data_IF_081472447866
#
_entry.id   IF_081472447866
#
_cell.length_a   1.000
_cell.length_b   1.000
_cell.length_c   1.000
_cell.angle_alpha   90.00
_cell.angle_beta   90.00
_cell.angle_gamma   90.00
#
_symmetry.space_group_name_H-M   'P 1'
#
loop_
_entity.id
_entity.type
_entity.pdbx_description
1 polymer ?
#
# COMPACT_ATOMS: atom_id res chain seq x y z
N UNK A 1 -56.50 -15.39 -34.04
CA UNK A 1 -55.53 -16.88 -34.18
C UNK A 1 -54.99 -16.64 -32.48
N UNK A 2 -55.80 -17.40 -31.33
CA UNK A 2 -55.75 -17.22 -30.30
C UNK A 2 -53.89 -18.19 -29.87
N UNK A 3 -53.11 -17.19 -29.32
CA UNK A 3 -51.89 -17.33 -28.85
C UNK A 3 -51.62 -17.34 -27.40
N UNK A 4 -53.15 -18.21 -26.22
CA UNK A 4 -53.04 -18.41 -25.09
C UNK A 4 -52.73 -19.85 -24.53
N UNK A 5 -51.80 -20.47 -25.34
CA UNK A 5 -51.52 -21.92 -24.69
C UNK A 5 -50.76 -21.58 -23.56
N UNK A 6 -50.92 -22.02 -22.36
CA UNK A 6 -50.96 -21.94 -20.73
C UNK A 6 -49.72 -22.44 -20.83
N UNK A 7 -48.73 -22.83 -21.32
CA UNK A 7 -47.66 -22.89 -21.12
C UNK A 7 -46.89 -21.66 -21.32
N UNK A 8 -45.86 -21.46 -20.15
CA UNK A 8 -44.64 -20.82 -19.76
C UNK A 8 -44.63 -20.17 -21.33
N UNK A 9 -44.51 -18.82 -21.99
CA UNK A 9 -43.78 -18.34 -23.00
C UNK A 9 -42.47 -18.71 -22.84
N UNK A 10 -41.51 -19.02 -23.30
CA UNK A 10 -39.83 -19.02 -23.57
C UNK A 10 -39.47 -17.80 -23.24
N UNK A 11 -39.42 -17.10 -22.33
CA UNK A 11 -39.13 -15.53 -22.28
C UNK A 11 -37.77 -15.77 -22.31
N UNK A 12 -37.14 -14.50 -23.51
CA UNK A 12 -35.60 -14.59 -23.62
C UNK A 12 -35.41 -14.41 -22.48
N UNK A 13 -34.48 -15.22 -22.11
CA UNK A 13 -34.10 -14.93 -20.83
C UNK A 13 -33.39 -13.63 -20.56
N UNK A 14 -33.70 -12.45 -19.95
CA UNK A 14 -33.26 -11.22 -19.49
C UNK A 14 -32.20 -11.32 -19.82
N UNK A 15 -31.54 -9.78 -20.68
CA UNK A 15 -30.28 -9.43 -20.63
C UNK A 15 -29.13 -10.25 -19.81
N UNK A 16 -29.09 -11.62 -20.23
CA UNK A 16 -27.58 -12.29 -19.46
C UNK A 16 -26.27 -11.53 -20.26
N UNK A 17 -25.52 -10.58 -19.40
CA UNK A 17 -24.69 -9.89 -19.47
C UNK A 17 -23.55 -11.39 -20.50
N UNK A 18 -22.87 -11.21 -21.43
CA UNK A 18 -22.44 -12.53 -21.99
C UNK A 18 -21.10 -12.25 -21.46
N UNK A 19 -20.99 -13.36 -20.64
CA UNK A 19 -19.72 -13.55 -19.40
C UNK A 19 -18.25 -14.54 -20.64
N UNK A 20 -17.43 -13.45 -20.49
CA UNK A 20 -16.18 -13.62 -21.57
C UNK A 20 -15.13 -14.23 -20.89
N UNK A 21 -14.64 -15.47 -21.17
CA UNK A 21 -13.20 -15.63 -20.41
C UNK A 21 -12.01 -15.07 -20.97
N UNK A 22 -11.71 -14.05 -20.06
CA UNK A 22 -10.63 -13.21 -20.52
C UNK A 22 -9.53 -13.63 -20.24
N UNK A 23 -7.67 -13.84 -20.77
CA UNK A 23 -6.44 -13.94 -20.27
C UNK A 23 -6.18 -12.75 -20.12
N UNK A 24 -5.75 -12.39 -18.56
CA UNK A 24 -5.06 -11.49 -18.31
C UNK A 24 -3.74 -11.83 -18.71
N UNK A 25 -2.57 -10.99 -18.67
CA UNK A 25 -0.98 -11.21 -18.96
C UNK A 25 -0.76 -11.89 -17.33
N UNK A 26 0.12 -12.04 -17.40
CA UNK A 26 1.02 -13.20 -16.05
C UNK A 26 0.09 -14.27 -15.77
N UNK A 27 -0.95 -14.93 -16.74
CA UNK A 27 -1.26 -16.48 -16.66
C UNK A 27 -2.44 -16.39 -15.70
N UNK A 28 -3.57 -15.00 -15.36
CA UNK A 28 -4.59 -14.86 -14.80
C UNK A 28 -5.58 -15.15 -15.57
N UNK A 29 -6.51 -15.94 -15.67
CA UNK A 29 -8.33 -16.05 -16.26
C UNK A 29 -9.57 -15.84 -15.32
N UNK A 30 -9.79 -14.89 -16.03
CA UNK A 30 -11.39 -14.29 -14.87
C UNK A 30 -12.22 -14.19 -15.99
N UNK A 31 -13.73 -14.48 -15.38
CA UNK A 31 -15.04 -14.04 -15.98
C UNK A 31 -15.24 -12.48 -15.92
N UNK A 32 -14.97 -11.63 -17.08
CA UNK A 32 -15.54 -10.40 -17.66
C UNK A 32 -16.95 -10.03 -17.73
N UNK A 33 -17.73 -9.38 -17.28
CA UNK A 33 -18.97 -9.53 -17.24
C UNK A 33 -18.93 -7.96 -18.85
N UNK A 34 -19.34 -8.12 -19.39
CA UNK A 34 -19.55 -7.25 -20.70
C UNK A 34 -20.62 -6.01 -20.29
N UNK A 35 -20.17 -5.03 -20.07
CA UNK A 35 -21.82 -4.21 -19.80
C UNK A 35 -22.11 -3.70 -21.00
N UNK A 36 -22.61 -4.19 -22.26
CA UNK A 36 -23.86 -3.88 -23.46
C UNK A 36 -24.10 -2.72 -22.83
N UNK A 37 -24.09 -1.42 -22.70
CA UNK A 37 -25.03 -0.63 -22.77
C UNK A 37 -26.00 -0.23 -23.51
N UNK A 38 -27.03 -0.48 -23.40
CA UNK A 38 -28.81 0.29 -24.27
C UNK A 38 -28.46 1.55 -24.94
N UNK A 39 -28.92 1.69 -25.91
CA UNK A 39 -28.99 2.90 -26.61
C UNK A 39 -29.79 4.06 -25.90
N UNK A 40 -29.90 4.90 -25.04
CA UNK A 40 -30.88 5.48 -24.69
C UNK A 40 -32.19 6.24 -25.86
N UNK A 41 -33.13 5.74 -26.17
CA UNK A 41 -33.79 6.60 -27.17
C UNK A 41 -34.45 7.30 -26.46
N UNK A 42 -34.05 8.94 -26.73
CA UNK A 42 -34.65 10.04 -26.34
C UNK A 42 -35.99 10.61 -26.88
N UNK A 43 -36.96 10.25 -26.08
CA UNK A 43 -38.31 10.55 -27.34
C UNK A 43 -38.55 12.20 -25.86
N UNK A 44 -38.30 12.98 -26.90
CA UNK A 44 -38.95 13.75 -26.34
C UNK A 44 -40.36 14.25 -25.82
N UNK A 45 -40.23 14.15 -24.11
CA UNK A 45 -42.03 14.04 -23.89
C UNK A 45 -42.43 15.76 -24.10
N UNK A 46 -43.61 16.07 -24.77
CA UNK A 46 -43.85 17.38 -25.17
C UNK A 46 -44.32 17.24 -23.79
N UNK A 47 -43.69 18.71 -23.15
CA UNK A 47 -44.59 19.43 -21.63
C UNK A 47 -43.75 19.16 -20.61
N UNK A 48 -42.34 18.94 -20.32
CA UNK A 48 -41.96 19.13 -19.43
C UNK A 48 -40.53 20.86 -19.37
N UNK A 49 -41.93 21.58 -18.95
CA UNK A 49 -40.91 23.15 -18.69
C UNK A 49 -39.89 23.16 -17.67
N UNK A 50 -38.35 23.78 -17.99
CA UNK A 50 -37.66 24.19 -17.67
C UNK A 50 -38.12 24.55 -16.48
N UNK A 51 -37.53 24.24 -14.97
CA UNK A 51 -37.46 25.42 -13.36
C UNK A 51 -36.60 26.69 -13.91
N UNK A 52 -36.98 27.93 -14.08
CA UNK A 52 -36.32 28.76 -14.00
C UNK A 52 -35.48 28.64 -12.68
N UNK A 53 -34.02 29.46 -12.77
CA UNK A 53 -33.29 29.66 -11.92
C UNK A 53 -33.56 30.78 -11.45
N UNK A 54 -34.42 31.36 -10.29
CA UNK A 54 -34.49 32.82 -9.76
C UNK A 54 -33.46 33.22 -9.05
N UNK A 55 -32.90 34.40 -9.73
CA UNK A 55 -31.68 35.02 -9.23
C UNK A 55 -32.41 35.51 -8.07
N UNK A 56 -31.48 35.59 -7.09
CA UNK A 56 -32.29 36.18 -5.78
C UNK A 56 -31.46 38.05 -6.02
N UNK A 57 -32.03 38.48 -5.67
CA UNK A 57 -32.19 39.91 -5.83
C UNK A 57 -30.69 40.66 -4.89
N UNK A 58 -30.17 41.63 -5.76
CA UNK A 58 -28.62 41.72 -5.38
C UNK A 58 -28.89 42.77 -3.96
N UNK A 59 -28.88 42.22 -2.19
CA UNK A 59 -28.81 43.15 -0.93
C UNK A 59 -28.10 44.33 -1.18
N UNK A 60 -28.58 45.28 -0.99
CA UNK A 60 -28.73 47.19 -1.39
C UNK A 60 -26.72 46.96 -1.22
N UNK A 61 -26.16 47.20 -2.17
CA UNK A 61 -24.52 47.96 -1.86
C UNK A 61 -24.15 48.22 -3.53
N UNK A 62 -23.21 49.13 -3.58
CA UNK A 62 -22.92 49.40 -4.70
C UNK A 62 -21.42 48.78 -5.47
N UNK A 63 -21.93 47.71 -6.64
CA UNK A 63 -20.91 46.52 -7.33
C UNK A 63 -19.77 47.44 -7.89
N UNK A 64 -19.54 48.76 -8.04
CA UNK A 64 -18.57 49.12 -8.50
C UNK A 64 -17.44 49.19 -7.53
N UNK A 65 -17.81 49.05 -6.20
CA UNK A 65 -16.32 49.46 -4.97
C UNK A 65 -16.34 47.85 -4.80
N UNK A 66 -17.01 46.58 -5.20
CA UNK A 66 -15.95 45.24 -4.81
C UNK A 66 -15.25 44.99 -5.70
N UNK A 67 -14.14 43.92 -5.27
CA UNK A 67 -12.93 43.39 -6.25
C UNK A 67 -13.84 42.30 -6.88
N UNK A 68 -13.98 42.52 -8.17
CA UNK A 68 -14.38 41.74 -8.96
C UNK A 68 -16.01 41.48 -9.16
N UNK A 69 -17.08 42.54 -8.30
CA UNK A 69 -18.30 42.37 -8.63
C UNK A 69 -19.03 41.10 -7.92
N UNK A 70 -18.63 40.38 -7.21
CA UNK A 70 -18.75 39.77 -6.24
C UNK A 70 -19.51 39.74 -4.83
N UNK A 71 -20.86 38.90 -4.58
CA UNK A 71 -21.75 39.51 -3.50
C UNK A 71 -20.61 39.48 -1.75
N UNK A 72 -20.99 40.12 -0.60
CA UNK A 72 -20.39 39.89 0.41
C UNK A 72 -20.88 38.40 0.88
N UNK A 73 -21.32 38.03 0.49
CA UNK A 73 -22.43 36.28 1.01
C UNK A 73 -20.71 35.50 0.02
N UNK A 74 -20.70 35.45 -1.01
CA UNK A 74 -20.05 35.00 -2.32
C UNK A 74 -18.55 34.68 -1.68
N UNK A 75 -18.28 36.14 -1.75
CA UNK A 75 -16.65 36.52 -1.11
C UNK A 75 -16.77 35.59 0.33
N UNK A 76 -17.33 35.62 1.63
CA UNK A 76 -17.24 34.97 2.44
C UNK A 76 -17.28 33.31 2.12
N UNK A 77 -17.79 32.69 1.44
CA UNK A 77 -18.43 31.49 1.01
C UNK A 77 -16.30 30.89 0.47
N UNK A 78 -16.17 31.55 -0.65
CA UNK A 78 -15.02 31.68 -0.65
C UNK A 78 -13.63 31.88 0.61
N UNK A 79 -13.89 32.41 0.91
CA UNK A 79 -12.79 32.80 2.10
C UNK A 79 -12.69 31.62 2.86
N UNK A 80 -13.86 31.50 3.47
CA UNK A 80 -14.13 29.91 4.42
C UNK A 80 -14.01 28.70 3.77
N UNK A 81 -14.04 28.33 2.44
CA UNK A 81 -13.81 27.44 1.51
C UNK A 81 -12.43 27.19 1.10
N UNK A 82 -11.48 28.17 1.25
CA UNK A 82 -9.48 27.99 0.88
C UNK A 82 -9.62 27.91 2.55
N UNK A 83 -9.81 28.76 3.77
CA UNK A 83 -9.44 28.17 4.89
C UNK A 83 -9.45 26.95 5.37
N UNK A 84 -10.79 26.26 5.01
CA UNK A 84 -11.25 24.80 4.70
C UNK A 84 -10.17 23.97 4.07
N UNK A 85 -9.75 24.48 3.04
CA UNK A 85 -8.94 23.73 2.18
C UNK A 85 -7.62 23.75 2.86
N UNK A 86 -6.93 25.05 3.38
CA UNK A 86 -5.50 25.05 4.00
C UNK A 86 -5.49 24.03 5.43
N UNK A 87 -6.47 24.15 6.38
CA UNK A 87 -6.77 23.34 7.26
C UNK A 87 -6.59 21.83 6.82
N UNK A 88 -6.95 21.20 5.98
CA UNK A 88 -7.22 20.19 5.17
C UNK A 88 -5.71 19.78 4.76
N UNK A 89 -4.95 20.56 3.92
CA UNK A 89 -3.90 20.40 3.79
C UNK A 89 -2.75 20.32 4.71
N UNK A 90 -2.76 20.87 5.82
CA UNK A 90 -2.22 21.10 6.85
C UNK A 90 -2.45 19.74 8.07
N UNK A 91 -3.59 19.04 7.98
CA UNK A 91 -3.87 17.86 8.10
C UNK A 91 -3.44 16.35 7.61
N UNK A 92 -3.35 16.88 6.19
CA UNK A 92 -2.45 15.64 5.38
C UNK A 92 -1.09 15.94 5.51
N UNK A 93 -0.68 17.06 5.40
CA UNK A 93 1.22 16.86 5.56
C UNK A 93 1.21 16.83 6.95
N UNK A 94 0.71 16.36 7.98
CA UNK A 94 1.14 16.56 9.48
C UNK A 94 0.59 14.54 9.49
N UNK A 95 -0.24 14.22 8.61
CA UNK A 95 -0.31 12.48 8.21
C UNK A 95 0.92 12.08 7.57
N UNK A 96 1.03 12.53 6.42
CA UNK A 96 2.59 12.19 6.15
C UNK A 96 3.53 12.33 6.86
N UNK A 97 3.74 13.40 6.89
CA UNK A 97 5.09 13.51 7.95
C UNK A 97 4.67 12.26 9.36
N UNK A 98 4.18 11.84 9.73
CA UNK A 98 3.73 10.93 10.73
C UNK A 98 4.31 9.18 10.26
N UNK A 99 3.76 9.16 8.69
CA UNK A 99 3.49 7.74 8.24
C UNK A 99 4.99 7.93 7.44
N UNK A 100 5.74 9.11 7.34
CA UNK A 100 7.45 8.67 6.92
C UNK A 100 8.04 8.81 8.09
N UNK A 101 7.62 9.05 9.66
CA UNK A 101 8.13 8.83 10.54
C UNK A 101 7.92 7.33 10.97
N UNK A 102 6.82 6.75 11.00
CA UNK A 102 6.70 5.34 11.69
C UNK A 102 7.11 4.62 10.52
N UNK A 103 7.51 4.75 9.34
CA UNK A 103 8.03 4.12 8.22
C UNK A 103 9.59 3.87 8.15
N UNK A 104 10.48 5.24 8.75
CA UNK A 104 11.62 5.49 9.41
C UNK A 104 11.97 4.62 10.28
N UNK A 105 11.37 4.58 11.47
CA UNK A 105 11.09 4.20 12.38
C UNK A 105 11.31 2.62 12.22
N UNK A 106 10.05 1.57 11.81
CA UNK A 106 10.19 0.06 11.11
C UNK A 106 11.45 0.47 10.12
N UNK A 107 12.06 0.74 9.60
CA UNK A 107 13.65 0.35 8.91
C UNK A 107 14.41 0.75 10.13
N UNK A 108 14.36 1.46 10.79
CA UNK A 108 15.70 1.79 11.90
C UNK A 108 15.47 0.26 12.73
N UNK A 109 14.17 0.12 13.35
CA UNK A 109 14.01 -1.50 14.17
C UNK A 109 14.45 -2.75 13.03
N UNK A 110 14.29 -2.99 12.15
CA UNK A 110 14.93 -3.92 11.27
C UNK A 110 16.21 -3.67 11.02
N UNK A 111 17.03 -2.68 11.16
CA UNK A 111 18.24 -2.36 10.99
C UNK A 111 18.97 -2.83 12.19
N UNK A 112 18.75 -2.45 13.20
CA UNK A 112 19.00 -2.98 14.63
C UNK A 112 18.75 -4.42 15.27
N UNK A 113 17.93 -4.95 15.03
CA UNK A 113 17.14 -6.02 14.82
C UNK A 113 18.53 -6.90 13.67
N UNK A 114 18.97 -6.52 12.87
CA UNK A 114 19.80 -7.33 12.10
C UNK A 114 21.24 -7.51 12.39
N UNK A 115 22.14 -6.05 13.13
CA UNK A 115 23.00 -5.68 13.83
C UNK A 115 22.62 -6.67 15.17
N UNK A 116 22.09 -6.68 15.96
CA UNK A 116 21.75 -7.34 16.98
C UNK A 116 21.96 -8.65 16.59
N UNK A 117 21.58 -9.79 16.19
CA UNK A 117 21.60 -10.76 15.37
C UNK A 117 22.65 -11.18 14.61
N UNK A 118 23.43 -10.41 14.18
CA UNK A 118 24.48 -10.52 13.44
C UNK A 118 26.08 -10.38 14.61
N UNK A 119 25.89 -9.58 15.60
CA UNK A 119 26.36 -9.45 16.79
C UNK A 119 26.80 -11.02 17.52
N UNK A 120 25.21 -11.26 17.61
CA UNK A 120 24.94 -12.64 18.10
C UNK A 120 25.55 -14.04 17.73
N UNK A 121 25.54 -13.67 16.45
CA UNK A 121 26.07 -14.91 15.18
C UNK A 121 27.57 -14.78 15.72
N UNK A 122 28.37 -13.49 15.23
CA UNK A 122 29.91 -13.13 15.13
C UNK A 122 30.45 -13.44 16.75
N UNK A 123 29.67 -13.44 18.03
CA UNK A 123 29.89 -13.83 19.08
C UNK A 123 29.98 -15.66 19.42
N UNK A 124 29.07 -16.01 18.97
CA UNK A 124 28.79 -17.71 18.84
C UNK A 124 30.17 -18.26 18.06
N UNK A 125 30.14 -17.82 16.47
CA UNK A 125 31.36 -17.87 15.76
C UNK A 125 32.77 -18.04 16.37
N UNK A 126 32.77 -16.69 17.07
CA UNK A 126 34.29 -16.47 18.00
C UNK A 126 34.52 -17.39 19.03
N UNK A 127 33.74 -18.08 19.83
CA UNK A 127 33.30 -18.99 21.04
C UNK A 127 33.59 -20.27 20.63
N UNK A 128 32.81 -20.55 18.99
CA UNK A 128 33.36 -21.61 18.69
C UNK A 128 35.02 -21.94 18.11
N UNK A 129 35.39 -20.85 17.66
CA UNK A 129 36.52 -20.31 16.98
C UNK A 129 37.94 -20.91 17.91
N UNK A 130 37.49 -19.88 19.65
CA UNK A 130 38.49 -20.16 20.16
C UNK A 130 38.20 -21.60 21.17
N UNK A 131 36.94 -22.39 20.96
CA UNK A 131 36.97 -23.82 21.83
C UNK A 131 37.70 -24.73 20.44
N UNK A 132 37.70 -24.49 18.88
CA UNK A 132 38.72 -24.93 18.78
C UNK A 132 40.15 -25.07 18.62
N UNK A 133 40.35 -23.74 18.81
CA UNK A 133 42.04 -23.71 19.32
C UNK A 133 42.36 -24.15 20.20
N UNK A 134 41.62 -24.19 21.53
CA UNK A 134 41.85 -24.89 22.56
C UNK A 134 41.92 -26.10 22.83
N UNK A 135 40.92 -27.08 21.85
CA UNK A 135 41.03 -28.27 21.94
C UNK A 135 42.45 -28.54 20.68
N UNK A 136 42.55 -27.84 20.13
CA UNK A 136 44.03 -27.69 19.11
C UNK A 136 45.34 -27.88 20.17
N UNK A 137 45.09 -26.64 20.87
CA UNK A 137 46.77 -26.90 21.32
C UNK A 137 46.58 -27.40 22.43
N UNK A 138 45.36 -27.91 23.29
CA UNK A 138 45.43 -29.55 24.11
C UNK A 138 46.22 -30.64 23.66
N UNK A 139 45.45 -31.01 22.01
CA UNK A 139 46.03 -31.81 20.95
C UNK A 139 47.25 -32.16 20.62
N UNK A 140 48.27 -30.84 20.49
CA UNK A 140 49.82 -30.46 20.26
C UNK A 140 50.14 -30.84 21.72
N UNK A 141 50.06 -30.35 22.97
CA UNK A 141 50.53 -29.96 24.04
C UNK A 141 50.42 -31.34 24.37
N UNK A 142 49.57 -32.62 24.26
CA UNK A 142 49.53 -34.00 24.28
C UNK A 142 50.43 -35.08 23.57
N UNK A 143 50.66 -34.58 22.02
CA UNK A 143 51.50 -35.32 21.14
C UNK A 143 52.53 -34.83 21.83
N UNK A 144 53.33 -33.18 21.80
CA UNK A 144 54.25 -33.06 22.27
C UNK A 144 55.26 -33.84 23.85
N UNK A 145 54.00 -33.99 24.64
CA UNK A 145 54.26 -34.99 25.76
C UNK A 145 54.71 -36.07 25.54
N UNK A 146 53.51 -36.26 24.56
CA UNK A 146 53.92 -38.47 24.05
C UNK A 146 55.30 -38.47 23.06
N UNK A 147 55.35 -37.72 22.70
CA UNK A 147 56.89 -37.64 22.16
C UNK A 147 58.00 -37.28 22.77
N UNK A 148 57.97 -36.45 23.30
CA UNK A 148 59.26 -36.67 24.92
C UNK A 148 58.96 -37.49 25.82
N UNK A 149 58.13 -38.66 25.95
CA UNK A 149 58.40 -39.40 26.50
C UNK A 149 58.90 -40.81 26.46
N UNK A 150 58.88 -40.71 24.54
CA UNK A 150 58.98 -41.62 23.85
C UNK A 150 60.43 -41.80 23.05
N UNK A 151 60.76 -40.22 23.71
CA UNK A 151 62.34 -39.97 23.46
C UNK A 151 63.26 -41.30 24.66
N UNK A 152 64.29 -41.89 23.69
CA UNK A 152 64.99 -42.49 24.58
C UNK A 152 66.12 -41.61 25.21
N UNK A 153 66.20 -42.16 26.44
CA UNK A 153 67.43 -41.32 26.92
C UNK A 153 68.62 -41.57 26.43
N UNK A 154 69.20 -40.60 25.90
CA UNK A 154 70.66 -40.76 25.31
C UNK A 154 71.34 -40.92 26.09
N UNK A 155 72.06 -42.43 26.14
CA UNK A 155 72.76 -43.17 27.18
C UNK A 155 73.96 -42.21 27.31
N UNK A 156 74.39 -41.40 27.69
CA UNK A 156 75.93 -40.91 28.44
C UNK A 156 76.35 -42.12 29.01
N UNK A 157 77.83 -41.93 28.48
CA UNK A 157 78.68 -43.27 29.37
C UNK A 157 80.27 -42.87 29.21
N UNK A 158 80.96 -43.23 30.03
CA UNK A 158 82.02 -41.67 29.84
C UNK A 158 83.05 -41.95 29.16
#
# INVERSE_FOLDING_TARGET
MSDNDGKKPLGLGGSRPANVKQSFSHGRTKNVVVETKRKRVVVPKPGAAKPAVSGGAPTGGDPSKRPAGISDVELERRMKALALSKAREAEDAAKREAEEKERAAEREERRADAEAKEREEREREEALKAKAEEEERKKREAEAAAQAAAAPAAVVDP
#
